data_IF_350625400440
#
_entry.id   IF_350625400440
#
_cell.length_a   1.000
_cell.length_b   1.000
_cell.length_c   1.000
_cell.angle_alpha   90.00
_cell.angle_beta   90.00
_cell.angle_gamma   90.00
#
_symmetry.space_group_name_H-M   'P 1'
#
loop_
_entity.id
_entity.type
_entity.pdbx_description
1 polymer ?
#
# COMPACT_ATOMS: atom_id res chain seq x y z
N UNK A 1 13.03 12.02 -6.72
CA UNK A 1 12.82 11.75 -7.95
C UNK A 1 11.59 12.38 -8.44
N UNK A 2 10.72 13.29 -7.48
CA UNK A 2 9.63 14.00 -8.29
C UNK A 2 10.14 15.29 -9.13
N UNK A 3 11.36 15.81 -8.95
CA UNK A 3 11.89 16.71 -9.75
C UNK A 3 12.24 17.10 -11.65
N UNK A 4 12.44 15.10 -11.70
CA UNK A 4 12.47 15.24 -12.80
C UNK A 4 11.82 15.58 -13.76
N UNK A 5 10.36 15.23 -13.12
CA UNK A 5 8.85 14.68 -13.75
C UNK A 5 8.30 16.22 -13.92
N UNK A 6 8.72 16.71 -12.69
CA UNK A 6 7.95 18.37 -13.19
C UNK A 6 9.08 19.21 -13.72
N UNK A 7 10.34 19.11 -14.23
CA UNK A 7 11.54 19.51 -14.82
C UNK A 7 10.87 18.79 -16.48
N UNK A 8 10.74 17.89 -16.86
CA UNK A 8 9.87 17.38 -18.21
C UNK A 8 9.09 18.40 -18.42
N UNK A 9 7.80 18.05 -18.13
CA UNK A 9 6.60 18.63 -17.99
C UNK A 9 6.62 20.10 -17.97
N UNK A 10 7.38 20.95 -17.41
CA UNK A 10 7.97 22.51 -17.58
C UNK A 10 9.02 22.72 -18.80
N UNK A 11 9.64 22.09 -19.50
CA UNK A 11 10.52 22.31 -20.00
C UNK A 11 9.74 21.85 -21.45
N UNK A 12 8.89 20.87 -21.50
CA UNK A 12 8.45 20.22 -22.65
C UNK A 12 7.09 21.48 -22.85
N UNK A 13 6.79 21.82 -22.01
CA UNK A 13 5.68 23.47 -22.34
C UNK A 13 6.23 24.40 -22.81
N UNK A 14 7.88 24.90 -22.64
CA UNK A 14 8.57 25.91 -23.07
C UNK A 14 9.18 25.36 -24.45
N UNK A 15 9.48 24.29 -25.03
CA UNK A 15 10.60 24.11 -26.35
C UNK A 15 9.81 23.63 -27.48
N UNK A 16 8.27 23.40 -27.10
CA UNK A 16 7.13 23.42 -28.48
C UNK A 16 8.03 22.18 -29.37
N UNK A 17 8.42 20.71 -28.99
CA UNK A 17 9.08 19.75 -29.04
C UNK A 17 8.60 18.77 -29.15
N UNK A 18 7.76 18.04 -30.37
CA UNK A 18 6.89 16.82 -30.08
C UNK A 18 7.22 15.86 -29.65
N UNK A 19 8.49 15.23 -29.85
CA UNK A 19 9.44 14.42 -29.48
C UNK A 19 9.73 13.98 -28.11
N UNK A 20 9.42 14.92 -26.86
CA UNK A 20 9.77 14.85 -25.67
C UNK A 20 8.19 14.35 -24.90
N UNK A 21 7.18 14.71 -26.11
CA UNK A 21 5.91 14.32 -25.38
C UNK A 21 5.76 12.43 -25.63
N UNK A 22 6.87 12.07 -26.10
CA UNK A 22 6.84 10.38 -26.10
C UNK A 22 7.32 9.66 -24.84
N UNK A 23 8.26 10.83 -24.53
CA UNK A 23 9.34 10.09 -23.33
C UNK A 23 8.36 10.40 -21.96
N UNK A 24 7.86 11.12 -21.99
CA UNK A 24 6.34 12.10 -20.73
C UNK A 24 5.28 10.60 -20.71
N UNK A 25 4.69 10.25 -22.00
CA UNK A 25 3.42 9.27 -21.73
C UNK A 25 3.70 7.89 -21.16
N UNK A 26 4.58 7.46 -21.75
CA UNK A 26 4.68 6.13 -20.80
C UNK A 26 5.21 6.24 -19.47
N UNK A 27 5.72 7.31 -18.69
CA UNK A 27 5.80 7.55 -17.09
C UNK A 27 4.26 7.84 -16.62
N UNK A 28 3.55 9.01 -17.49
CA UNK A 28 2.38 9.17 -17.25
C UNK A 28 1.69 7.65 -17.18
N UNK A 29 1.36 6.48 -17.97
CA UNK A 29 0.69 5.71 -18.27
C UNK A 29 1.11 4.90 -17.09
N UNK A 30 2.91 4.33 -16.53
CA UNK A 30 3.12 3.85 -15.29
C UNK A 30 2.45 4.81 -13.88
N UNK A 31 2.51 5.81 -13.62
CA UNK A 31 1.88 6.37 -12.76
C UNK A 31 0.43 6.17 -12.44
N UNK A 32 -0.44 6.19 -13.76
CA UNK A 32 -1.66 6.08 -13.86
C UNK A 32 -2.30 4.52 -13.46
N UNK A 33 -1.26 3.81 -13.96
CA UNK A 33 -1.13 2.12 -13.22
C UNK A 33 -0.98 2.04 -11.94
N UNK A 34 -0.31 2.44 -11.79
CA UNK A 34 0.85 2.18 -9.91
C UNK A 34 -0.28 2.78 -8.90
N UNK A 35 -1.26 3.97 -9.46
CA UNK A 35 -2.23 4.52 -8.83
C UNK A 35 -3.21 3.43 -8.84
N UNK A 36 -3.70 2.81 -9.81
CA UNK A 36 -5.13 1.48 -9.84
C UNK A 36 -4.22 0.68 -8.80
N UNK A 37 -3.43 0.22 -8.34
CA UNK A 37 -3.02 -0.88 -7.73
C UNK A 37 -3.20 -0.42 -5.88
N UNK A 38 -3.00 1.24 -5.52
CA UNK A 38 -2.92 1.78 -4.70
C UNK A 38 -4.20 1.49 -3.95
N UNK A 39 -3.87 1.10 -2.56
CA UNK A 39 -4.99 0.73 -1.44
C UNK A 39 -5.76 1.88 -1.60
N UNK A 40 -7.32 2.25 -1.27
CA UNK A 40 -8.09 3.62 -0.83
C UNK A 40 -8.92 2.65 -0.11
N UNK A 41 -9.21 1.78 0.50
CA UNK A 41 -9.80 1.49 1.63
C UNK A 41 -9.98 0.47 2.28
N UNK A 42 -10.36 0.41 3.18
CA UNK A 42 -10.66 -0.96 4.29
C UNK A 42 -11.82 -1.29 4.77
N UNK A 43 -12.21 -2.33 4.34
CA UNK A 43 -13.92 -2.43 4.72
C UNK A 43 -13.79 -4.17 5.85
N UNK A 44 -14.63 -4.25 6.71
CA UNK A 44 -14.87 -5.16 7.68
C UNK A 44 -16.05 -5.66 6.69
N UNK A 45 -15.95 -6.98 5.98
CA UNK A 45 -16.72 -7.50 5.88
C UNK A 45 -17.35 -9.27 6.40
N UNK A 46 -18.30 -9.77 5.76
CA UNK A 46 -18.68 -11.05 6.53
C UNK A 46 -17.40 -12.20 6.73
N UNK A 47 -16.79 -12.16 5.65
CA UNK A 47 -16.20 -13.11 5.10
C UNK A 47 -14.31 -13.03 5.56
N UNK A 48 -14.29 -11.50 5.76
CA UNK A 48 -12.82 -11.12 6.02
C UNK A 48 -12.39 -9.61 5.72
N UNK A 49 -11.23 -9.79 6.26
CA UNK A 49 -11.08 -7.53 6.48
C UNK A 49 -10.99 -7.80 4.42
N UNK A 50 -10.87 -7.18 3.93
CA UNK A 50 -11.06 -6.51 2.78
C UNK A 50 -10.59 -5.15 2.78
N UNK A 51 -9.33 -5.73 2.01
CA UNK A 51 -7.70 -4.63 0.87
C UNK A 51 -8.77 -3.78 -0.08
N UNK A 52 -9.33 -2.75 -0.52
CA UNK A 52 -9.97 -1.80 -1.09
C UNK A 52 -8.67 -1.44 -2.13
N UNK A 53 -8.56 -1.76 -3.83
CA UNK A 53 -7.96 -1.05 -4.42
C UNK A 53 -8.82 -0.85 -5.63
N UNK A 54 -8.09 -0.25 -6.58
CA UNK A 54 -8.88 0.27 -7.69
C UNK A 54 -8.64 -0.90 -8.62
N UNK A 55 -7.21 -2.24 -8.58
CA UNK A 55 -7.06 -3.06 -9.18
C UNK A 55 -7.84 -4.14 -8.50
N UNK A 56 -8.66 -4.21 -7.29
CA UNK A 56 -9.53 -5.35 -7.15
C UNK A 56 -9.37 -5.73 -5.57
N UNK A 57 -10.16 -6.04 -4.97
CA UNK A 57 -10.16 -5.77 -3.34
C UNK A 57 -9.46 -7.35 -3.32
N UNK A 58 -8.82 -6.94 -2.38
CA UNK A 58 -8.31 -8.50 -1.91
C UNK A 58 -8.54 -8.40 -0.21
N UNK A 59 -8.90 -10.00 -0.46
CA UNK A 59 -9.58 -10.17 1.08
C UNK A 59 -8.49 -11.39 2.05
N UNK A 60 -8.51 -10.75 2.87
CA UNK A 60 -8.07 -11.44 4.89
C UNK A 60 -9.13 -12.34 5.24
N UNK A 61 -9.21 -14.05 5.11
CA UNK A 61 -10.20 -14.21 5.83
C UNK A 61 -10.05 -14.13 7.31
N UNK A 62 -10.97 -13.74 7.68
CA UNK A 62 -10.84 -13.87 9.58
C UNK A 62 -10.11 -15.31 10.11
N UNK A 63 -10.23 -16.55 9.73
CA UNK A 63 -9.72 -17.83 10.05
C UNK A 63 -8.70 -17.94 9.98
N UNK A 64 -7.66 -16.66 9.49
CA UNK A 64 -6.17 -16.78 9.13
C UNK A 64 -6.06 -15.45 10.14
N UNK A 65 -6.55 -14.77 10.76
CA UNK A 65 -6.02 -13.77 11.40
C UNK A 65 -6.05 -14.03 12.68
N UNK A 66 -5.28 -13.94 13.34
CA UNK A 66 -4.61 -14.69 14.90
C UNK A 66 -4.97 -13.66 15.86
N UNK A 67 -4.72 -12.41 15.58
CA UNK A 67 -5.19 -11.10 16.40
C UNK A 67 -4.12 -10.06 15.69
N UNK A 68 -4.64 -8.38 16.55
CA UNK A 68 -4.60 -7.44 15.68
C UNK A 68 -3.97 -6.41 16.73
N UNK A 69 -3.25 -5.54 16.28
CA UNK A 69 -2.44 -4.91 17.37
C UNK A 69 -1.65 -3.24 16.54
N UNK A 70 -1.61 -2.53 16.92
CA UNK A 70 -0.67 -1.24 16.75
C UNK A 70 0.41 -0.67 17.10
N UNK A 71 0.94 -1.97 17.69
CA UNK A 71 2.29 -1.89 18.15
C UNK A 71 3.28 -1.05 17.01
N UNK A 72 4.10 -0.37 17.36
CA UNK A 72 4.75 0.16 16.01
C UNK A 72 6.34 -0.57 15.90
N UNK A 73 6.31 -1.15 14.54
CA UNK A 73 7.54 -1.98 14.47
C UNK A 73 8.20 -1.84 13.48
N UNK A 74 9.55 -2.02 13.80
CA UNK A 74 10.02 -1.28 12.52
C UNK A 74 10.33 -1.39 11.29
N UNK A 75 10.02 -0.85 9.95
CA UNK A 75 9.84 -1.01 8.84
C UNK A 75 10.70 -1.21 8.04
N UNK A 76 12.03 -1.33 8.78
CA UNK A 76 13.16 -1.64 8.00
C UNK A 76 13.29 -3.09 7.32
N UNK A 77 13.11 -3.04 6.18
CA UNK A 77 13.02 -4.13 5.36
C UNK A 77 13.70 -3.84 3.80
N UNK A 78 13.47 -5.30 3.69
CA UNK A 78 13.90 -5.43 1.81
C UNK A 78 12.36 -5.55 1.18
N UNK A 79 12.78 -4.76 0.02
CA UNK A 79 10.93 -5.04 -0.90
C UNK A 79 11.17 -6.50 -1.63
N UNK A 80 10.89 -7.33 -0.88
CA UNK A 80 10.99 -8.51 -2.55
C UNK A 80 10.19 -8.46 -3.51
N UNK A 81 8.65 -7.79 -3.28
CA UNK A 81 7.75 -7.79 -4.40
C UNK A 81 6.79 -6.46 -3.77
N UNK A 82 7.55 -5.37 -3.77
CA UNK A 82 6.58 -4.46 -3.30
C UNK A 82 6.97 -2.83 -3.63
N UNK A 83 5.85 -2.13 -3.95
CA UNK A 83 6.42 -0.76 -4.34
C UNK A 83 6.45 0.46 -3.22
N UNK A 84 7.53 0.87 -3.25
CA UNK A 84 8.02 2.15 -2.00
C UNK A 84 7.51 3.11 -2.64
N UNK A 85 6.17 3.55 -3.34
CA UNK A 85 6.19 4.83 -4.05
C UNK A 85 5.13 6.13 -3.77
N UNK A 86 4.65 6.67 -4.50
CA UNK A 86 3.69 7.97 -4.47
C UNK A 86 2.43 7.60 -4.22
N UNK A 87 2.27 6.25 -4.33
CA UNK A 87 0.92 5.65 -4.04
C UNK A 87 0.80 4.68 -2.19
N UNK A 88 1.84 5.11 -1.22
CA UNK A 88 2.04 4.61 -0.90
C UNK A 88 3.09 3.37 -0.20
N UNK A 89 2.87 2.26 0.49
CA UNK A 89 3.98 1.61 0.51
C UNK A 89 3.26 -0.30 1.01
N UNK A 90 3.19 -0.99 -0.34
CA UNK A 90 2.64 -2.14 -0.96
C UNK A 90 3.01 -2.86 -1.22
N UNK A 91 2.87 -4.43 -0.72
CA UNK A 91 3.45 -5.47 -1.42
C UNK A 91 4.20 -6.45 -0.18
N UNK A 92 4.43 -7.70 -0.63
CA UNK A 92 5.74 -8.08 -0.02
C UNK A 92 7.03 -8.18 0.74
N UNK A 93 7.29 -7.84 2.19
CA UNK A 93 8.69 -7.17 2.55
C UNK A 93 9.19 -8.03 3.18
N UNK A 94 10.36 -8.11 3.65
CA UNK A 94 11.02 -9.01 4.40
C UNK A 94 12.17 -8.27 5.38
N UNK A 95 12.35 -8.43 6.57
CA UNK A 95 13.03 -8.44 7.73
C UNK A 95 13.49 -9.26 8.46
N UNK A 96 15.09 -9.33 8.95
CA UNK A 96 15.16 -10.18 10.02
C UNK A 96 14.50 -10.25 11.53
N UNK A 97 14.13 -9.18 11.63
CA UNK A 97 13.50 -9.10 13.00
C UNK A 97 11.75 -9.46 12.90
N UNK A 98 10.96 -9.22 11.75
CA UNK A 98 9.90 -9.51 11.33
C UNK A 98 9.72 -10.70 10.53
N UNK A 99 10.52 -11.46 9.83
CA UNK A 99 10.44 -12.08 8.77
C UNK A 99 9.97 -12.16 7.77
N UNK A 100 9.16 -12.63 6.73
CA UNK A 100 8.16 -12.19 5.73
C UNK A 100 6.95 -11.43 6.05
N UNK A 101 6.68 -10.03 5.83
CA UNK A 101 5.35 -9.52 5.89
C UNK A 101 4.94 -9.17 4.71
N UNK A 102 3.57 -8.36 5.21
CA UNK A 102 3.27 -7.64 3.58
C UNK A 102 2.69 -6.42 4.42
N UNK A 103 2.55 -5.42 3.18
CA UNK A 103 2.32 -4.35 3.70
C UNK A 103 1.10 -3.70 3.32
N UNK A 104 0.20 -3.03 2.95
CA UNK A 104 -0.98 -2.21 2.12
C UNK A 104 -1.32 -0.53 3.27
N UNK A 105 -0.55 0.07 3.11
CA UNK A 105 -0.21 1.27 3.94
C UNK A 105 0.20 2.31 2.94
N UNK A 106 -1.04 2.99 3.07
CA UNK A 106 -1.77 3.91 2.87
C UNK A 106 -1.11 5.86 4.02
N UNK A 107 -1.15 5.28 4.72
CA UNK A 107 -0.63 5.81 6.18
C UNK A 107 0.28 5.63 6.87
N UNK A 108 1.80 6.02 7.27
CA UNK A 108 2.65 5.26 8.15
C UNK A 108 2.37 5.39 9.84
N UNK A 109 1.66 6.37 9.67
CA UNK A 109 1.30 6.66 11.52
C UNK A 109 0.34 5.95 11.60
N UNK A 110 -0.84 5.52 10.82
CA UNK A 110 -2.11 4.95 11.48
C UNK A 110 -2.37 3.03 11.26
N UNK A 111 -0.98 2.84 11.04
CA UNK A 111 -0.54 1.00 10.74
C UNK A 111 -1.44 0.47 12.13
N UNK A 112 -2.33 -0.61 11.80
CA UNK A 112 -2.38 -1.69 12.40
C UNK A 112 -1.72 -3.06 11.69
N UNK A 113 -0.83 -3.87 12.11
CA UNK A 113 -1.23 -5.28 12.26
C UNK A 113 -1.44 -6.33 12.27
N UNK A 114 -2.08 -6.92 11.94
CA UNK A 114 -2.76 -8.43 11.86
C UNK A 114 -1.44 -9.57 11.38
N UNK A 115 -1.32 -10.19 12.57
CA UNK A 115 -1.15 -11.12 12.56
C UNK A 115 -1.69 -12.62 11.87
N UNK A 116 -1.33 -12.88 10.91
CA UNK A 116 -2.01 -14.38 10.44
C UNK A 116 -0.98 -15.55 10.52
N UNK A 117 -2.05 -16.92 10.13
CA UNK A 117 -1.25 -17.90 10.37
C UNK A 117 0.11 -17.86 8.97
N UNK A 118 -0.32 -16.75 8.04
CA UNK A 118 1.35 -16.79 7.16
C UNK A 118 1.50 -15.96 7.50
N UNK A 119 2.10 -15.26 8.29
CA UNK A 119 2.78 -14.30 8.58
C UNK A 119 1.90 -12.88 8.94
N UNK A 120 2.76 -11.87 9.03
CA UNK A 120 2.57 -10.46 9.74
C UNK A 120 1.86 -9.59 8.30
N UNK A 121 0.81 -9.14 8.29
CA UNK A 121 0.33 -8.02 7.68
C UNK A 121 -0.26 -6.56 8.05
N UNK A 122 0.45 -5.33 8.00
CA UNK A 122 0.41 -4.27 8.10
C UNK A 122 -0.72 -3.57 7.29
N UNK A 123 -1.60 -3.32 7.82
CA UNK A 123 -3.08 -2.17 7.34
C UNK A 123 -2.78 -0.63 8.08
N UNK A 124 -3.15 0.23 6.96
CA UNK A 124 -3.23 1.29 7.55
C UNK A 124 -5.17 1.99 7.77
N UNK A 125 -6.11 1.13 7.92
CA UNK A 125 -7.23 2.14 7.97
C UNK A 125 -7.52 3.16 8.49
N UNK A 126 -8.53 4.24 8.10
CA UNK A 126 -8.09 5.36 8.88
C UNK A 126 -9.08 5.74 10.15
N UNK A 127 -9.70 4.62 10.33
CA UNK A 127 -9.86 4.46 11.79
C UNK A 127 -9.04 3.89 12.63
N UNK A 128 -7.42 3.28 13.22
CA UNK A 128 -6.97 2.48 13.19
C UNK A 128 -7.82 1.69 14.83
N UNK A 129 -8.44 2.74 15.83
CA UNK A 129 -8.35 2.23 16.82
C UNK A 129 -9.70 1.66 17.00
N UNK A 130 -11.04 1.74 16.20
CA UNK A 130 -12.40 1.71 15.94
C UNK A 130 -12.28 0.06 15.22
N UNK A 131 -11.39 0.31 13.87
CA UNK A 131 -10.43 -1.29 13.26
C UNK A 131 -10.45 -2.10 14.30
N UNK A 132 -9.60 -1.71 15.17
CA UNK A 132 -8.92 -3.07 15.69
C UNK A 132 -10.21 -3.32 16.72
N UNK A 133 -11.00 -2.79 17.23
CA UNK A 133 -12.02 -3.29 18.35
C UNK A 133 -13.46 -4.00 17.59
N UNK A 134 -13.56 -3.68 16.61
CA UNK A 134 -14.22 -4.52 15.50
C UNK A 134 -13.92 -5.27 14.94
N UNK A 135 -12.38 -5.87 14.46
CA UNK A 135 -11.89 -6.82 14.51
C UNK A 135 -11.62 -7.92 15.72
N UNK A 136 -11.86 -7.37 16.73
CA UNK A 136 -11.66 -7.95 18.17
C UNK A 136 -12.82 -9.06 18.33
N UNK A 137 -13.91 -8.17 17.67
CA UNK A 137 -15.42 -9.01 17.89
C UNK A 137 -16.04 -9.86 17.07
N UNK A 138 -15.09 -10.24 15.85
CA UNK A 138 -15.17 -11.06 14.69
C UNK A 138 -13.99 -12.34 14.69
N UNK A 139 -13.22 -12.25 15.54
CA UNK A 139 -11.91 -13.16 15.29
C UNK A 139 -12.09 -14.21 16.48
#
# INVERSE_FOLDING_TARGET
MVGVSILGVAFAVTTGNPRWMFLSLPFAVILFVIGRYAPQGYRLAADGVHVERRAGPRVIPYRTIRSADRVARPLAGISVTASKGLFGRFGRFWNSTLGSYRLFLTNRDTVVWLQTTTGLIGISPDRPDEFVALLRTRI
#
